data_IF_202402294029
#
_entry.id   IF_202402294029
#
_cell.length_a   1.000
_cell.length_b   1.000
_cell.length_c   1.000
_cell.angle_alpha   90.00
_cell.angle_beta   90.00
_cell.angle_gamma   90.00
#
_symmetry.space_group_name_H-M   'P 1'
#
loop_
_entity.id
_entity.type
_entity.pdbx_description
1 polymer ?
#
# COMPACT_ATOMS: atom_id res chain seq x y z
N UNK A 1 7.53 -4.56 -9.52
CA UNK A 1 6.52 -3.87 -9.80
C UNK A 1 6.01 -2.97 -8.66
N UNK A 2 5.28 -3.81 -7.74
CA UNK A 2 4.67 -3.04 -6.24
C UNK A 2 5.78 -2.55 -5.71
N UNK A 3 6.64 -2.93 -5.92
CA UNK A 3 7.78 -2.60 -4.43
C UNK A 3 8.30 -1.27 -4.58
N UNK A 4 8.24 -0.93 -6.20
CA UNK A 4 8.75 0.44 -6.27
C UNK A 4 7.64 1.72 -6.02
N UNK A 5 6.29 1.17 -5.89
CA UNK A 5 5.23 2.42 -5.73
C UNK A 5 5.68 1.94 -4.09
N UNK A 6 5.80 1.29 -3.90
CA UNK A 6 5.78 0.75 -1.80
C UNK A 6 6.72 1.61 -1.41
N UNK A 7 8.18 1.47 -1.95
CA UNK A 7 9.51 2.60 -1.94
C UNK A 7 8.96 4.06 -1.93
N UNK A 8 8.30 4.44 -3.09
CA UNK A 8 7.78 5.79 -3.87
C UNK A 8 6.92 6.29 -2.50
N UNK A 9 5.99 5.63 -2.09
CA UNK A 9 5.28 5.61 -0.77
C UNK A 9 6.08 6.23 0.72
N UNK A 10 6.93 5.50 0.53
CA UNK A 10 7.89 5.42 1.69
C UNK A 10 8.64 6.90 2.08
N UNK A 11 9.38 6.73 0.61
CA UNK A 11 10.10 7.89 0.87
C UNK A 11 9.93 9.27 0.79
N UNK A 12 8.72 9.36 -0.15
CA UNK A 12 7.64 10.33 -0.72
C UNK A 12 7.02 11.18 0.68
N UNK A 13 6.81 10.28 1.71
CA UNK A 13 5.07 9.90 2.34
C UNK A 13 3.87 10.01 1.97
N UNK A 14 3.96 9.87 0.52
CA UNK A 14 2.87 9.93 -0.27
C UNK A 14 1.84 8.81 -0.34
N UNK A 15 0.79 8.76 -0.09
CA UNK A 15 -0.15 7.58 -0.02
C UNK A 15 -0.70 7.33 -1.74
N UNK A 16 -0.70 6.02 -1.45
CA UNK A 16 -0.36 4.87 -2.92
C UNK A 16 -1.95 4.07 -2.39
N UNK A 17 -2.39 3.51 -3.75
CA UNK A 17 -3.58 2.64 -3.66
C UNK A 17 -3.31 0.93 -4.04
N UNK A 18 -3.28 0.21 -2.93
CA UNK A 18 -3.03 -1.29 -3.37
C UNK A 18 -4.11 -1.64 -3.47
N UNK A 19 -4.48 -3.11 -4.36
CA UNK A 19 -5.33 -4.66 -4.30
C UNK A 19 -4.65 -5.35 -3.72
N UNK A 20 -5.78 -5.84 -2.80
CA UNK A 20 -4.86 -7.28 -2.46
C UNK A 20 -6.03 -8.30 -2.35
N UNK A 21 -5.24 -9.31 -1.90
CA UNK A 21 -6.43 -10.53 -1.48
C UNK A 21 -6.35 -10.81 -0.32
N UNK A 22 -7.83 -10.55 0.26
CA UNK A 22 -8.14 -10.45 1.72
C UNK A 22 -9.15 -11.47 2.44
N UNK A 23 -8.97 -12.44 3.04
CA UNK A 23 -10.03 -13.98 2.96
C UNK A 23 -10.59 -14.54 1.82
N UNK A 24 -9.80 -14.36 0.07
CA UNK A 24 -10.57 -14.76 -0.98
C UNK A 24 -11.35 -14.27 -1.73
N UNK A 25 -11.38 -12.74 -0.78
CA UNK A 25 -11.77 -11.37 -1.93
C UNK A 25 -10.35 -10.27 -1.83
N UNK A 26 -10.52 -9.65 -3.25
CA UNK A 26 -9.77 -8.49 -3.25
C UNK A 26 -10.28 -7.51 -2.98
N UNK A 27 -9.91 -7.05 -2.15
CA UNK A 27 -9.89 -5.23 -1.43
C UNK A 27 -8.98 -4.29 -1.85
N UNK A 28 -9.43 -3.07 -2.54
CA UNK A 28 -8.76 -2.28 -2.55
C UNK A 28 -8.35 -1.03 -1.69
N UNK A 29 -7.38 -0.56 -0.90
CA UNK A 29 -7.24 0.39 0.19
C UNK A 29 -6.41 1.31 -0.45
N UNK A 30 -6.81 2.54 0.22
CA UNK A 30 -5.56 3.71 0.07
C UNK A 30 -4.53 3.56 1.37
N UNK A 31 -3.25 3.36 0.90
CA UNK A 31 -2.49 3.27 2.41
C UNK A 31 -1.18 4.74 2.01
N UNK A 32 -0.68 4.63 3.32
CA UNK A 32 1.09 5.22 3.14
C UNK A 32 1.58 4.34 4.19
N UNK A 33 2.79 3.65 3.36
CA UNK A 33 3.92 2.86 3.90
C UNK A 33 4.59 3.37 5.06
N UNK A 34 4.86 2.93 6.00
CA UNK A 34 5.86 3.36 6.84
C UNK A 34 6.99 2.82 7.19
N UNK A 35 6.80 1.53 6.72
CA UNK A 35 8.05 0.64 6.63
C UNK A 35 7.96 -0.80 5.67
N UNK A 36 9.25 -1.14 5.63
CA UNK A 36 9.12 -2.35 4.44
C UNK A 36 10.15 -3.18 5.23
N UNK A 37 9.89 -4.22 5.07
CA UNK A 37 10.59 -5.87 6.10
C UNK A 37 10.69 -7.10 5.01
N UNK A 38 11.65 -6.76 3.90
CA UNK A 38 11.52 -8.20 3.15
C UNK A 38 9.72 -8.20 2.38
N UNK A 39 9.70 -9.74 2.86
CA UNK A 39 8.34 -9.80 2.17
C UNK A 39 6.88 -8.83 3.16
N UNK A 40 7.18 -8.35 4.04
CA UNK A 40 6.35 -7.75 4.46
C UNK A 40 6.50 -5.98 4.83
N UNK A 41 5.68 -5.54 4.29
CA UNK A 41 5.76 -3.95 5.00
C UNK A 41 4.42 -3.57 5.90
N UNK A 42 4.65 -2.31 6.67
CA UNK A 42 3.93 -1.34 7.72
C UNK A 42 3.67 -0.18 6.88
N UNK A 43 1.84 -0.39 6.93
CA UNK A 43 1.15 0.80 6.32
C UNK A 43 0.45 1.08 7.23
N UNK A 44 -0.02 2.45 7.23
CA UNK A 44 -1.56 3.38 7.51
C UNK A 44 -2.11 3.35 6.84
N UNK A 45 -3.02 3.14 7.17
CA UNK A 45 -5.04 2.69 6.59
C UNK A 45 -5.46 4.23 6.97
N UNK A 46 -6.57 5.07 6.67
CA UNK A 46 -7.09 6.33 6.82
C UNK A 46 -8.11 5.66 7.78
N UNK A 47 -8.67 4.39 7.72
CA UNK A 47 -9.73 4.56 9.46
C UNK A 47 -9.23 3.40 10.55
N UNK A 48 -7.60 3.53 10.45
CA UNK A 48 -6.84 2.36 11.52
C UNK A 48 -6.23 3.79 12.06
N UNK A 49 -5.97 3.59 13.69
CA UNK A 49 -5.61 4.38 14.58
C UNK A 49 -3.94 3.72 14.13
N UNK A 50 -3.93 2.25 14.31
CA UNK A 50 -2.43 1.58 13.92
C UNK A 50 -1.89 1.73 12.82
N UNK A 51 -0.55 1.30 12.13
CA UNK A 51 0.01 0.64 10.91
C UNK A 51 -0.61 -0.56 10.90
N UNK A 52 -0.94 -0.71 9.73
CA UNK A 52 -1.09 -2.69 9.57
C UNK A 52 0.15 -3.05 9.05
N UNK A 53 0.16 -4.25 9.12
CA UNK A 53 1.09 -5.05 8.68
C UNK A 53 0.25 -5.96 7.35
N UNK A 54 1.16 -5.60 6.27
CA UNK A 54 0.48 -6.22 4.94
C UNK A 54 1.54 -7.22 4.79
N UNK A 55 1.13 -8.55 3.85
CA UNK A 55 2.69 -9.32 2.96
C UNK A 55 2.63 -8.84 1.71
N UNK A 56 3.91 -8.57 1.32
CA UNK A 56 3.84 -8.29 -0.21
C UNK A 56 2.95 -9.51 -1.36
N UNK A 57 2.83 -10.79 -0.80
CA UNK A 57 2.17 -11.89 -1.44
C UNK A 57 0.83 -11.74 -1.68
N UNK A 58 0.08 -10.80 -0.92
CA UNK A 58 -1.10 -10.72 -0.49
C UNK A 58 -1.33 -9.92 -1.80
N UNK A 59 -0.47 -8.91 -1.94
CA UNK A 59 -0.44 -7.24 -3.04
C UNK A 59 -0.62 -8.46 -4.37
N UNK A 60 -1.30 -7.77 -5.19
CA UNK A 60 -1.85 -8.02 -6.37
C UNK A 60 -1.43 -6.91 -7.54
N UNK A 61 -1.59 -5.65 -6.82
CA UNK A 61 -1.71 -4.59 -7.27
C UNK A 61 -1.25 -3.35 -6.37
N UNK A 62 -0.44 -2.27 -7.12
CA UNK A 62 0.02 -0.73 -6.53
C UNK A 62 -0.26 0.30 -7.28
N UNK A 63 -0.75 1.37 -7.59
CA UNK A 63 -0.74 2.25 -7.88
C UNK A 63 -1.00 3.55 -7.39
N UNK A 64 -0.96 4.64 -7.99
CA UNK A 64 -1.38 6.06 -7.72
C UNK A 64 -2.65 6.11 -7.05
N UNK A 65 -2.96 7.25 -5.68
CA UNK A 65 -4.28 7.38 -5.34
C UNK A 65 -5.13 8.25 -6.50
N UNK A 66 -6.22 7.75 -7.39
CA UNK A 66 -6.87 8.30 -7.72
C UNK A 66 -7.33 9.48 -7.51
N UNK A 67 -6.60 10.95 -8.42
CA UNK A 67 -6.25 11.92 -8.13
C UNK A 67 -4.82 12.23 -8.27
N UNK A 68 -4.06 11.69 -7.99
CA UNK A 68 -2.71 12.13 -8.54
C UNK A 68 -2.36 11.62 -9.74
N UNK A 69 -3.44 10.89 -11.08
CA UNK A 69 -3.42 11.21 -12.16
C UNK A 69 -3.07 11.69 -13.19
N UNK A 70 -2.70 13.33 -12.55
CA UNK A 70 -2.81 14.68 -13.11
C UNK A 70 -1.35 15.39 -13.37
N UNK A 71 -0.60 15.50 -14.25
CA UNK A 71 0.72 16.64 -14.49
C UNK A 71 -0.53 17.57 -14.56
#
# INVERSE_FOLDING_TARGET
>A
MVERFLRYSLENEKKIRIALLEGGAVRTLSIQVVSIDGDAFLARVPRKRAPQAFRLADVLSAGYARGDEGM
#
